data_IF_325854131351
#
_entry.id   IF_325854131351
#
_cell.length_a   1.000
_cell.length_b   1.000
_cell.length_c   1.000
_cell.angle_alpha   90.00
_cell.angle_beta   90.00
_cell.angle_gamma   90.00
#
_symmetry.space_group_name_H-M   'P 1'
#
loop_
_entity.id
_entity.type
_entity.pdbx_description
1 polymer ?
#
# COMPACT_ATOMS: atom_id res chain seq x y z
N UNK A 1 30.11 2.12 13.95
CA UNK A 1 30.20 1.27 15.00
C UNK A 1 28.34 0.58 14.53
N UNK A 2 27.58 -0.10 14.11
CA UNK A 2 26.76 -0.26 13.82
C UNK A 2 25.95 -0.73 14.97
N UNK A 3 24.82 -0.69 15.51
CA UNK A 3 24.59 -1.35 16.80
C UNK A 3 23.42 -2.29 16.37
N UNK A 4 23.88 -3.28 17.37
CA UNK A 4 22.95 -4.54 16.32
C UNK A 4 21.71 -4.23 17.27
N UNK A 5 20.10 -4.18 16.26
CA UNK A 5 19.29 -4.30 17.18
C UNK A 5 18.61 -5.20 17.91
N UNK A 6 18.08 -4.56 18.98
CA UNK A 6 17.25 -5.37 19.74
C UNK A 6 16.09 -6.06 19.64
N UNK A 7 15.75 -7.63 20.15
CA UNK A 7 14.80 -8.24 19.86
C UNK A 7 13.83 -7.30 20.00
N UNK A 8 13.27 -6.48 20.90
CA UNK A 8 12.04 -5.91 21.09
C UNK A 8 11.82 -4.98 19.89
N UNK A 9 12.71 -4.44 19.22
CA UNK A 9 12.91 -3.61 18.23
C UNK A 9 12.46 -4.13 17.08
N UNK A 10 12.79 -5.29 16.65
CA UNK A 10 12.72 -6.12 15.50
C UNK A 10 10.79 -6.72 15.51
N UNK A 11 10.84 -7.10 16.77
CA UNK A 11 9.46 -7.80 17.09
C UNK A 11 8.41 -6.68 17.05
N UNK A 12 8.85 -4.87 17.10
CA UNK A 12 7.95 -4.23 17.30
C UNK A 12 8.11 -3.59 15.39
N UNK A 13 8.91 -3.84 14.88
CA UNK A 13 9.17 -3.56 13.16
C UNK A 13 8.66 -4.55 12.60
N UNK A 14 8.29 -5.42 13.01
CA UNK A 14 7.42 -6.66 12.43
C UNK A 14 6.33 -6.76 12.97
N UNK A 15 5.65 -5.79 13.80
CA UNK A 15 4.14 -5.94 13.97
C UNK A 15 3.06 -5.59 13.70
N UNK A 16 1.84 -5.85 13.69
CA UNK A 16 0.80 -5.26 13.38
C UNK A 16 -0.41 -5.37 14.44
N UNK A 17 -1.42 -3.85 14.10
CA UNK A 17 -2.64 -3.62 14.84
C UNK A 17 -3.96 -4.23 14.17
N UNK A 18 -4.65 -4.87 14.58
CA UNK A 18 -6.66 -4.31 14.16
C UNK A 18 -6.60 -3.21 14.23
N UNK A 19 -7.17 -1.97 14.08
CA UNK A 19 -7.61 -1.21 14.18
C UNK A 19 -9.27 -0.99 14.52
N UNK A 20 -9.78 -2.05 13.56
CA UNK A 20 -11.26 -2.47 13.15
C UNK A 20 -11.45 -3.93 13.38
N UNK A 21 -12.75 -3.95 13.29
CA UNK A 21 -13.06 -5.58 12.99
C UNK A 21 -12.47 -6.61 14.06
N UNK A 22 -13.23 -7.41 14.19
CA UNK A 22 -12.34 -8.80 14.96
C UNK A 22 -12.25 -10.45 14.01
N UNK A 23 -11.12 -9.86 13.71
CA UNK A 23 -10.52 -10.79 12.53
C UNK A 23 -10.35 -12.62 13.33
N UNK A 24 -10.66 -13.57 13.06
CA UNK A 24 -10.29 -15.00 12.86
C UNK A 24 -8.99 -15.13 13.27
N UNK A 25 -8.44 -16.15 14.34
CA UNK A 25 -7.19 -16.63 13.93
C UNK A 25 -6.47 -17.45 12.75
N UNK A 26 -7.49 -17.58 12.30
CA UNK A 26 -7.25 -18.29 10.37
C UNK A 26 -6.83 -17.14 9.79
N UNK A 27 -7.76 -15.92 9.58
CA UNK A 27 -7.49 -15.00 9.15
C UNK A 27 -6.41 -14.21 9.38
N UNK A 28 -6.01 -13.81 10.78
CA UNK A 28 -4.90 -13.54 11.08
C UNK A 28 -3.50 -13.94 10.80
N UNK A 29 -3.40 -15.47 10.41
CA UNK A 29 -2.43 -16.39 9.92
C UNK A 29 -2.33 -16.35 8.47
N UNK A 30 -3.73 -15.94 7.97
CA UNK A 30 -3.46 -16.47 6.67
C UNK A 30 -2.93 -15.14 6.04
N UNK A 31 -3.02 -13.73 7.04
CA UNK A 31 -2.56 -12.31 6.64
C UNK A 31 -1.04 -11.83 7.17
N UNK A 32 -0.64 -12.93 8.10
CA UNK A 32 1.08 -13.00 8.44
C UNK A 32 1.35 -13.61 7.46
N UNK A 33 1.21 -14.94 6.45
CA UNK A 33 1.92 -15.50 6.06
C UNK A 33 1.90 -15.05 4.77
N UNK A 34 1.21 -14.27 4.01
CA UNK A 34 1.16 -13.05 3.00
C UNK A 34 2.01 -12.30 2.98
N UNK A 35 2.11 -11.46 4.58
CA UNK A 35 2.91 -10.24 4.79
C UNK A 35 4.64 -11.06 4.80
N UNK A 36 4.88 -11.93 5.52
CA UNK A 36 6.16 -12.82 5.03
C UNK A 36 6.41 -13.18 3.89
N UNK A 37 5.91 -13.83 2.90
CA UNK A 37 6.26 -13.81 1.44
C UNK A 37 6.69 -12.40 1.17
N UNK A 38 5.78 -11.51 0.85
CA UNK A 38 5.50 -10.29 0.22
C UNK A 38 7.07 -9.52 0.88
N UNK A 39 7.75 -9.78 2.30
CA UNK A 39 8.44 -9.20 2.74
C UNK A 39 10.34 -9.99 2.41
N UNK A 40 10.26 -10.94 2.30
CA UNK A 40 10.64 -11.95 1.62
C UNK A 40 11.73 -11.56 0.83
N UNK A 41 10.32 -11.30 -0.74
CA UNK A 41 11.02 -10.78 -1.88
C UNK A 41 11.40 -9.68 -2.36
N UNK A 42 12.08 -8.92 -0.59
CA UNK A 42 12.43 -7.50 -1.04
C UNK A 42 13.85 -6.90 -1.66
N UNK A 43 14.30 -8.18 -2.35
CA UNK A 43 15.47 -8.05 -3.29
C UNK A 43 15.18 -8.48 -4.74
N UNK A 44 13.65 -8.56 -5.01
CA UNK A 44 13.22 -8.27 -6.70
C UNK A 44 13.35 -6.83 -6.95
N UNK A 45 13.87 -6.45 -8.18
CA UNK A 45 13.88 -5.05 -8.36
C UNK A 45 12.54 -4.75 -8.47
N UNK A 46 11.66 -3.46 -7.59
CA UNK A 46 10.69 -3.30 -8.28
C UNK A 46 10.35 -2.99 -9.29
N UNK A 47 9.31 -3.25 -10.30
CA UNK A 47 9.03 -3.24 -11.97
C UNK A 47 8.73 -1.25 -11.58
N UNK A 48 9.65 -0.60 -12.94
CA UNK A 48 9.25 0.68 -13.11
C UNK A 48 7.61 1.06 -12.79
N UNK A 49 7.36 1.82 -11.97
CA UNK A 49 5.68 2.10 -11.85
C UNK A 49 6.27 3.30 -12.87
N UNK A 50 5.08 3.72 -13.81
CA UNK A 50 5.02 4.78 -14.56
C UNK A 50 4.74 5.72 -13.54
N UNK A 51 5.69 6.92 -13.89
CA UNK A 51 5.47 8.12 -12.85
C UNK A 51 4.31 8.96 -12.93
N UNK A 52 3.46 8.43 -14.03
CA UNK A 52 2.10 9.36 -14.31
C UNK A 52 1.07 8.46 -14.32
N UNK A 53 0.09 8.12 -13.30
CA UNK A 53 -0.95 7.20 -13.19
C UNK A 53 -1.57 7.51 -14.08
N UNK A 54 -2.50 6.10 -15.16
CA UNK A 54 -3.18 6.23 -15.91
C UNK A 54 -4.29 6.67 -16.21
N UNK A 55 -5.02 6.74 -15.09
CA UNK A 55 -6.36 7.85 -14.87
C UNK A 55 -5.90 8.92 -14.84
N UNK A 56 -6.96 10.08 -15.48
CA UNK A 56 -6.85 11.36 -15.57
C UNK A 56 -7.46 11.99 -14.03
N UNK A 57 -6.88 13.24 -13.94
CA UNK A 57 -7.66 13.00 -12.13
C UNK A 57 -8.59 14.64 -13.10
N UNK A 58 -9.85 14.74 -12.69
CA UNK A 58 -10.59 15.47 -13.79
C UNK A 58 -10.24 16.92 -13.31
N UNK A 59 -9.63 17.26 -12.40
CA UNK A 59 -8.68 18.46 -11.92
C UNK A 59 -7.55 19.23 -12.90
N UNK A 60 -6.93 17.78 -13.45
CA UNK A 60 -6.12 18.05 -14.38
C UNK A 60 -6.32 18.07 -16.20
N UNK A 61 -7.68 17.81 -16.37
CA UNK A 61 -8.01 18.14 -17.27
C UNK A 61 -8.36 19.58 -17.42
N UNK A 62 -8.38 20.06 -19.02
CA UNK A 62 -8.81 21.62 -19.13
C UNK A 62 -10.23 21.56 -19.14
N UNK A 63 -10.76 22.64 -18.36
CA UNK A 63 -12.54 22.95 -18.38
C UNK A 63 -13.42 21.74 -19.40
N UNK A 64 -13.92 21.35 -19.90
CA UNK A 64 -14.48 20.75 -21.11
C UNK A 64 -15.35 22.13 -21.21
N UNK A 65 -14.99 22.82 -22.39
CA UNK A 65 -15.83 23.94 -22.80
C UNK A 65 -16.40 23.31 -24.03
N UNK A 66 -17.73 23.02 -23.78
CA UNK A 66 -18.89 22.78 -24.71
C UNK A 66 -19.94 23.93 -24.52
N UNK A 67 -20.26 25.10 -25.53
CA UNK A 67 -21.49 25.98 -25.09
C UNK A 67 -22.99 25.54 -24.76
N UNK A 68 -22.94 23.98 -25.29
CA UNK A 68 -23.90 23.29 -25.02
C UNK A 68 -24.09 22.05 -23.93
N UNK A 69 -23.37 21.94 -23.02
CA UNK A 69 -23.25 21.27 -21.96
C UNK A 69 -23.79 21.60 -20.67
N UNK A 70 -24.38 22.33 -20.36
CA UNK A 70 -25.24 22.95 -19.39
C UNK A 70 -27.12 23.09 -19.41
N UNK A 71 -27.20 22.11 -20.22
CA UNK A 71 -28.83 21.96 -19.98
C UNK A 71 -28.91 20.40 -20.01
N UNK A 72 -28.55 19.68 -19.28
CA UNK A 72 -29.33 18.59 -18.35
C UNK A 72 -28.89 18.54 -16.93
#
# INVERSE_FOLDING_TARGET
MTATPTAAELLTATSFRVLRGEPSAEELAAFSAVLTLRLATADEPAPQRPATARWSRPERLRAYSCPRAWHS
#
